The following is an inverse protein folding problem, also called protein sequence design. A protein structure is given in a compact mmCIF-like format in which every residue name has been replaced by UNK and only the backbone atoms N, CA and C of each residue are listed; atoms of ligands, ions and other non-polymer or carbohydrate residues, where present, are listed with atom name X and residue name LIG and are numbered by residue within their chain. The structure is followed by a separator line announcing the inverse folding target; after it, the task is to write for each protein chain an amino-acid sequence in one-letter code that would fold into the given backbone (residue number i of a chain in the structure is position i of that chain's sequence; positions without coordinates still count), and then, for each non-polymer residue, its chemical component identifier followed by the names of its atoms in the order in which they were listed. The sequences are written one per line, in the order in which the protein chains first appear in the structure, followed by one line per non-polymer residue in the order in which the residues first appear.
data_IF_858474258773
#
_entry.id   IF_858474258773
#
_cell.length_a   1.000
_cell.length_b   1.000
_cell.length_c   1.000
_cell.angle_alpha   90.00
_cell.angle_beta   90.00
_cell.angle_gamma   90.00
#
_symmetry.space_group_name_H-M   'P 1'
#
loop_
_entity.id
_entity.type
_entity.pdbx_description
1 polymer ?
#
# COMPACT_ATOMS: atom_id res chain seq x y z
N UNK A 1 12.59 15.71 -13.70
CA UNK A 1 11.07 15.14 -13.67
C UNK A 1 10.62 15.02 -12.03
N UNK A 2 9.65 15.60 -12.16
CA UNK A 2 8.60 15.07 -10.69
C UNK A 2 8.26 13.30 -10.52
N UNK A 3 8.64 13.01 -9.64
CA UNK A 3 8.55 11.83 -9.35
C UNK A 3 7.08 11.67 -9.72
N UNK A 4 6.74 10.66 -10.59
CA UNK A 4 5.17 10.47 -10.99
C UNK A 4 4.42 9.88 -9.71
N UNK A 5 2.70 10.53 -9.65
CA UNK A 5 2.35 9.32 -8.87
C UNK A 5 1.76 7.97 -8.92
N UNK A 6 2.25 7.44 -7.50
CA UNK A 6 2.04 5.97 -7.95
C UNK A 6 0.40 4.96 -6.98
N UNK A 7 -0.07 4.56 -7.64
CA UNK A 7 -1.27 3.84 -6.73
C UNK A 7 -1.00 2.40 -6.22
N UNK A 8 -0.84 2.20 -4.98
CA UNK A 8 -0.72 1.19 -4.32
C UNK A 8 -1.92 0.44 -3.63
N UNK A 9 -1.92 -1.08 -4.06
CA UNK A 9 -2.97 -1.48 -3.82
C UNK A 9 -2.50 -2.80 -2.96
N UNK A 10 -3.34 -3.11 -1.27
CA UNK A 10 -2.80 -4.19 -0.87
C UNK A 10 -4.42 -5.12 -0.83
N UNK A 11 -4.39 -6.30 -1.77
CA UNK A 11 -5.23 -7.23 -1.76
C UNK A 11 -5.90 -8.00 -0.17
N UNK A 12 -6.72 -7.79 -0.43
CA UNK A 12 -7.43 -8.75 0.71
C UNK A 12 -8.75 -9.62 -0.35
N UNK A 13 -9.50 -11.18 0.73
CA UNK A 13 -10.33 -11.24 0.39
C UNK A 13 -11.56 -10.46 0.65
N UNK A 14 -11.52 -9.58 1.94
CA UNK A 14 -12.87 -8.81 2.23
C UNK A 14 -12.54 -7.44 2.29
N UNK A 15 -11.23 -6.94 2.23
CA UNK A 15 -10.86 -5.33 2.41
C UNK A 15 -9.42 -5.31 1.07
N UNK A 16 -9.12 -4.13 0.93
CA UNK A 16 -8.11 -3.60 0.27
C UNK A 16 -7.90 -2.66 0.56
N UNK A 17 -6.27 -2.74 1.03
CA UNK A 17 -5.65 -1.16 1.35
C UNK A 17 -5.48 -0.37 -0.08
N UNK A 18 -5.73 0.59 -0.08
CA UNK A 18 -5.34 1.62 -0.98
C UNK A 18 -4.75 2.84 -1.14
N UNK A 19 -3.52 3.20 -1.26
CA UNK A 19 -2.66 4.17 -1.54
C UNK A 19 -2.05 5.12 -2.37
N UNK A 20 -2.25 6.13 -2.69
CA UNK A 20 -1.82 7.03 -3.55
C UNK A 20 -0.41 7.46 -2.66
N UNK A 21 0.69 7.32 -3.45
CA UNK A 21 2.23 8.22 -3.28
C UNK A 21 2.53 8.85 -3.88
N UNK A 22 3.54 9.98 -3.68
CA UNK A 22 4.33 11.29 -4.88
C UNK A 22 5.22 11.56 -3.95
N UNK A 23 6.47 10.73 -4.68
CA UNK A 23 7.99 10.54 -3.96
C UNK A 23 8.18 10.01 -2.61
N UNK A 24 7.41 9.25 -2.37
CA UNK A 24 7.39 8.47 -1.28
C UNK A 24 6.44 9.39 -0.13
N UNK A 25 5.56 10.57 -0.38
CA UNK A 25 4.75 10.44 0.63
C UNK A 25 3.63 10.50 0.26
N UNK A 26 2.62 9.84 1.04
CA UNK A 26 1.17 9.66 0.95
C UNK A 26 0.25 10.90 0.57
N UNK A 27 -0.28 10.63 -0.40
CA UNK A 27 -1.09 11.90 -0.63
C UNK A 27 -2.90 11.81 -0.32
N UNK A 28 -3.34 10.28 -0.61
CA UNK A 28 -4.83 9.62 -0.16
C UNK A 28 -4.06 7.99 0.45
N UNK A 29 -5.13 7.54 1.21
CA UNK A 29 -5.20 6.10 1.76
C UNK A 29 -6.70 6.04 2.28
N UNK A 30 -7.14 4.79 2.04
CA UNK A 30 -8.25 4.16 2.44
C UNK A 30 -8.19 2.72 2.25
N UNK A 31 -8.87 2.08 3.21
CA UNK A 31 -9.64 0.56 3.30
C UNK A 31 -10.81 0.91 2.34
N UNK A 32 -11.05 -0.36 1.65
CA UNK A 32 -12.14 -0.55 0.43
C UNK A 32 -12.60 -1.82 0.53
N UNK A 33 -14.14 -2.48 0.57
CA UNK A 33 -14.23 -3.66 -0.15
C UNK A 33 -13.73 -3.40 -1.35
N UNK A 34 -12.98 -5.22 -2.19
CA UNK A 34 -12.97 -5.58 -3.47
C UNK A 34 -14.39 -4.81 -4.17
N UNK A 35 -15.16 -4.60 -3.73
CA UNK A 35 -16.33 -4.28 -4.98
C UNK A 35 -16.73 -3.00 -5.04
N UNK A 36 -16.38 -1.95 -4.15
CA UNK A 36 -16.16 -0.39 -4.18
C UNK A 36 -14.73 -0.23 -4.91
N UNK A 37 -13.89 -1.01 -4.88
CA UNK A 37 -12.32 -0.83 -5.44
C UNK A 37 -12.29 0.40 -6.88
N UNK A 38 -12.74 -0.04 -7.61
CA UNK A 38 -12.88 0.81 -9.19
C UNK A 38 -13.63 2.33 -8.74
N UNK A 39 -14.82 1.86 -7.95
CA UNK A 39 -15.07 3.13 -7.56
C UNK A 39 -14.63 4.16 -7.01
N UNK A 40 -13.38 3.70 -6.04
CA UNK A 40 -12.64 4.87 -5.22
C UNK A 40 -11.49 5.11 -5.67
N UNK A 41 -10.94 3.95 -6.62
CA UNK A 41 -9.55 4.74 -7.15
C UNK A 41 -9.34 5.08 -8.57
N UNK A 42 -11.00 5.32 -9.10
CA UNK A 42 -10.94 5.81 -9.95
C UNK A 42 -10.58 7.20 -10.64
N UNK A 43 -11.71 7.75 -9.50
CA UNK A 43 -11.46 9.31 -9.25
C UNK A 43 -9.81 9.70 -8.81
N UNK A 44 -8.97 9.30 -8.53
CA UNK A 44 -7.77 8.84 -7.73
C UNK A 44 -6.74 9.00 -8.90
N UNK A 45 -7.19 8.26 -10.08
CA UNK A 45 -6.44 7.81 -11.17
C UNK A 45 -6.37 8.91 -11.98
N UNK A 46 -7.46 10.07 -12.02
CA UNK A 46 -7.63 11.23 -13.19
C UNK A 46 -6.93 12.19 -12.18
N UNK A 47 -7.45 12.24 -11.09
CA UNK A 47 -6.98 13.70 -10.33
C UNK A 47 -5.30 13.58 -9.96
N UNK A 48 -4.73 12.53 -9.79
CA UNK A 48 -3.11 12.47 -9.79
C UNK A 48 -2.40 12.07 -10.62
N UNK A 49 -3.06 11.71 -12.21
CA UNK A 49 -2.34 11.67 -13.51
C UNK A 49 -1.75 10.12 -13.06
N UNK A 50 -2.08 9.07 -12.38
CA UNK A 50 -1.36 7.51 -12.27
C UNK A 50 -1.18 7.08 -13.26
N UNK A 51 0.37 6.56 -13.43
CA UNK A 51 0.47 5.89 -14.38
C UNK A 51 1.25 4.29 -13.95
N UNK A 52 1.21 4.32 -12.76
CA UNK A 52 1.81 3.36 -12.41
C UNK A 52 1.24 2.52 -10.97
N UNK A 53 0.48 1.40 -10.99
CA UNK A 53 -0.01 0.59 -10.01
C UNK A 53 0.75 -0.37 -9.70
N UNK A 54 0.75 -0.35 -8.27
CA UNK A 54 1.49 -1.52 -7.48
C UNK A 54 0.62 -2.39 -6.96
N UNK A 55 0.36 -3.71 -6.86
CA UNK A 55 -0.37 -4.63 -6.41
C UNK A 55 0.65 -5.89 -5.21
N UNK A 56 -0.21 -5.89 -4.11
CA UNK A 56 0.59 -6.70 -3.29
C UNK A 56 0.08 -8.18 -3.68
N UNK A 57 1.28 -9.45 -4.13
CA UNK A 57 0.84 -10.80 -3.75
C UNK A 57 0.58 -11.35 -3.17
N UNK A 58 -0.77 -11.23 -2.45
CA UNK A 58 -1.59 -11.59 -1.47
C UNK A 58 -2.36 -12.51 -2.08
N UNK A 59 -3.27 -12.68 -1.05
CA UNK A 59 -4.45 -13.74 -1.27
C UNK A 59 -5.83 -12.40 -2.09
N UNK A 60 -6.07 -12.83 -3.14
CA UNK A 60 -7.26 -12.04 -4.08
C UNK A 60 -6.25 -11.07 -4.52
N UNK A 61 -4.72 -11.57 -5.04
CA UNK A 61 -4.44 -10.43 -5.90
C UNK A 61 -4.30 -10.84 -7.14
N UNK A 62 -4.94 -11.96 -7.79
CA UNK A 62 -4.83 -12.13 -8.96
C UNK A 62 -6.61 -11.37 -9.51
N UNK A 63 -7.45 -11.45 -8.71
CA UNK A 63 -8.91 -11.19 -8.86
C UNK A 63 -8.91 -9.59 -9.18
N UNK A 64 -7.95 -8.84 -7.98
CA UNK A 64 -7.89 -7.42 -8.03
C UNK A 64 -6.85 -6.69 -9.67
N UNK A 65 -5.51 -7.44 -9.96
CA UNK A 65 -4.79 -7.17 -11.22
C UNK A 65 -6.13 -7.56 -11.99
N UNK A 66 -6.75 -8.33 -12.29
CA UNK A 66 -7.35 -8.55 -13.61
C UNK A 66 -8.82 -7.31 -13.92
N UNK A 67 -9.25 -6.93 -12.35
CA UNK A 67 -10.52 -5.89 -12.55
C UNK A 67 -9.78 -4.40 -12.88
N UNK A 68 -8.10 -4.32 -12.35
CA UNK A 68 -7.44 -3.18 -12.14
C UNK A 68 -7.33 -3.29 -14.06
N UNK A 69 -6.21 -4.29 -14.48
CA UNK A 69 -5.73 -4.11 -15.94
C UNK A 69 -7.28 -4.12 -16.70
N UNK A 70 -8.03 -4.41 -16.85
CA UNK A 70 -9.68 -4.54 -17.74
C UNK A 70 -10.29 -3.15 -17.37
N UNK A 71 -9.92 -2.33 -16.41
CA UNK A 71 -10.56 -0.98 -16.00
C UNK A 71 -10.27 0.16 -16.08
N UNK A 72 -8.37 -0.31 -16.69
CA UNK A 72 -7.56 0.79 -16.91
C UNK A 72 -6.35 0.31 -17.63
N UNK A 73 -6.67 -0.06 -18.72
CA UNK A 73 -6.03 -0.95 -19.92
C UNK A 73 -4.49 0.02 -19.91
N UNK A 74 -4.61 1.52 -19.72
CA UNK A 74 -2.97 2.50 -19.92
C UNK A 74 -2.04 2.42 -18.58
N UNK A 75 -2.91 1.64 -17.60
CA UNK A 75 -1.90 1.72 -16.54
C UNK A 75 -0.92 0.59 -16.68
N UNK A 76 0.34 0.84 -16.32
CA UNK A 76 1.23 -0.12 -15.73
C UNK A 76 1.10 -0.67 -14.21
N UNK A 77 0.69 -2.05 -14.47
CA UNK A 77 0.21 -2.59 -13.16
C UNK A 77 1.37 -3.55 -12.71
N UNK A 78 2.20 -3.76 -11.74
CA UNK A 78 3.38 -4.09 -11.28
C UNK A 78 2.84 -4.93 -10.08
N UNK A 79 3.56 -6.35 -10.20
CA UNK A 79 3.01 -7.02 -8.51
C UNK A 79 4.92 -6.68 -7.59
N UNK A 80 4.18 -6.85 -6.34
CA UNK A 80 5.12 -7.10 -5.42
C UNK A 80 5.49 -7.82 -4.82
N UNK A 81 6.11 -8.65 -4.25
CA UNK A 81 6.50 -9.64 -3.63
C UNK A 81 6.41 -9.16 -2.51
N UNK A 82 5.79 -9.69 -1.07
CA UNK A 82 5.52 -9.18 0.11
C UNK A 82 6.63 -10.22 1.13
N UNK A 83 8.08 -10.69 0.50
CA UNK A 83 8.57 -11.26 1.60
C UNK A 83 9.20 -10.19 2.72
N UNK A 84 8.64 -10.31 3.93
CA UNK A 84 8.95 -9.44 5.29
C UNK A 84 8.07 -8.17 5.40
N UNK A 85 6.84 -7.51 4.52
CA UNK A 85 6.13 -6.21 4.62
C UNK A 85 5.49 -6.31 5.72
N UNK A 86 5.49 -7.61 6.99
CA UNK A 86 5.03 -7.57 8.39
C UNK A 86 5.38 -6.89 9.54
N UNK A 87 6.94 -6.76 8.99
CA UNK A 87 7.57 -6.13 9.77
C UNK A 87 8.13 -4.64 9.65
N UNK A 88 7.64 -4.75 8.08
CA UNK A 88 8.20 -2.80 8.24
C UNK A 88 6.87 -1.69 8.18
N UNK A 89 6.02 -2.48 8.43
CA UNK A 89 4.66 -2.09 8.51
C UNK A 89 4.92 -1.79 10.07
N UNK A 90 5.02 -2.13 11.24
CA UNK A 90 5.19 -2.33 12.36
C UNK A 90 6.24 -1.37 12.29
N UNK A 91 6.80 -1.26 12.27
CA UNK A 91 8.43 -0.22 12.14
C UNK A 91 7.83 0.91 12.05
N UNK A 92 7.43 1.36 10.90
CA UNK A 92 6.77 2.55 10.47
C UNK A 92 5.91 2.76 11.65
N UNK A 93 4.58 2.43 11.81
CA UNK A 93 3.56 2.45 12.98
C UNK A 93 4.53 3.27 14.35
N UNK A 94 5.35 2.34 14.62
CA UNK A 94 5.96 2.77 15.47
C UNK A 94 6.93 4.03 15.37
N UNK A 95 7.67 4.24 14.31
CA UNK A 95 8.08 5.61 14.25
C UNK A 95 7.17 6.67 14.62
N UNK A 96 5.63 6.51 13.89
CA UNK A 96 4.36 7.22 14.11
C UNK A 96 4.05 7.52 15.38
N UNK A 97 3.96 6.36 15.96
CA UNK A 97 3.56 6.01 17.55
C UNK A 97 4.28 5.27 18.49
N UNK A 98 5.19 5.89 18.91
CA UNK A 98 6.81 5.29 20.13
C UNK A 98 5.65 4.56 20.85
N UNK A 99 6.54 3.41 21.54
CA UNK A 99 5.60 2.81 22.56
C UNK A 99 5.98 3.61 23.57
N UNK A 100 4.80 3.93 24.46
CA UNK A 100 5.18 4.19 25.82
C UNK A 100 4.81 3.22 26.95
N UNK A 101 5.29 3.90 28.18
CA UNK A 101 5.78 2.91 29.20
C UNK A 101 5.90 1.07 29.04
N UNK A 102 5.77 0.41 29.80
CA UNK A 102 6.28 -0.72 29.77
C UNK A 102 6.33 -1.14 28.31
N UNK A 103 5.24 -1.60 27.32
CA UNK A 103 6.02 -1.76 25.61
C UNK A 103 7.26 -1.44 25.32
N UNK A 104 7.92 0.01 25.95
CA UNK A 104 9.38 0.67 25.50
C UNK A 104 10.47 -0.28 25.33
N UNK A 105 10.16 -1.84 26.77
CA UNK A 105 11.00 -2.94 27.14
C UNK A 105 10.97 -4.45 26.33
N UNK A 106 10.04 -4.24 25.34
CA UNK A 106 9.70 -5.32 24.19
C UNK A 106 10.64 -5.00 22.75
N UNK A 107 10.64 -5.86 21.94
CA UNK A 107 11.11 -5.89 20.49
C UNK A 107 10.29 -5.04 19.97
N UNK A 108 10.32 -4.39 18.91
CA UNK A 108 9.54 -3.84 18.09
C UNK A 108 8.96 -5.13 17.20
N UNK A 109 9.83 -6.23 17.18
CA UNK A 109 8.88 -7.19 16.35
C UNK A 109 8.35 -7.87 16.92
N UNK A 110 8.00 -7.93 17.99
CA UNK A 110 7.40 -9.04 19.06
C UNK A 110 5.76 -8.23 19.60
N UNK A 111 6.38 -6.45 19.42
CA UNK A 111 4.76 -5.59 20.04
C UNK A 111 3.75 -5.84 18.42
N UNK A 112 2.77 -6.51 19.21
CA UNK A 112 1.77 -6.02 18.37
C UNK A 112 1.08 -4.50 18.96
N UNK A 113 0.28 -4.25 17.59
CA UNK A 113 0.16 -2.58 17.82
C UNK A 113 -1.65 -2.85 18.35
N UNK A 114 -1.47 -1.60 19.17
CA UNK A 114 -3.04 -1.41 19.19
C UNK A 114 -4.31 -1.28 18.88
N UNK A 115 -4.03 -0.69 17.76
CA UNK A 115 -5.00 0.14 16.95
C UNK A 115 -4.65 -0.15 15.43
N UNK A 116 -5.71 -0.53 14.76
CA UNK A 116 -6.19 -0.59 13.14
C UNK A 116 -4.74 -0.22 12.53
N UNK A 117 -3.83 -1.43 12.31
CA UNK A 117 -2.71 -1.06 11.14
C UNK A 117 -2.80 -1.89 9.54
N UNK A 118 -3.89 -2.14 9.78
CA UNK A 118 -4.89 -2.77 8.36
C UNK A 118 -4.18 -1.48 7.34
N UNK A 119 -4.51 -0.20 7.59
CA UNK A 119 -4.49 0.72 6.96
C UNK A 119 -2.72 1.19 6.15
N UNK A 120 -2.28 0.63 6.77
CA UNK A 120 -0.62 1.07 6.07
C UNK A 120 0.02 0.18 5.11
N UNK A 121 -0.64 -1.18 4.95
CA UNK A 121 -0.12 -2.29 4.00
C UNK A 121 0.38 -1.44 2.69
N UNK A 122 -0.85 -1.37 1.97
CA UNK A 122 -0.67 -0.65 0.81
C UNK A 122 0.56 0.64 0.70
N UNK A 123 0.51 1.68 2.06
CA UNK A 123 1.54 2.24 2.26
C UNK A 123 3.11 1.89 2.10
N UNK A 124 3.06 1.26 2.70
CA UNK A 124 4.56 -0.02 2.95
C UNK A 124 4.83 -0.33 1.64
N UNK A 125 3.68 -1.35 0.62
CA UNK A 125 3.79 -1.23 -0.63
C UNK A 125 4.29 -0.58 -1.72
N UNK A 126 3.68 0.68 -1.44
CA UNK A 126 4.16 1.83 -2.54
C UNK A 126 5.54 2.06 -1.97
N UNK A 127 5.96 2.35 -1.08
CA UNK A 127 7.75 2.93 -0.02
C UNK A 127 8.58 1.66 -0.83
N UNK A 128 7.59 0.26 -0.51
CA UNK A 128 8.81 -0.27 -1.11
C UNK A 128 8.85 -0.33 -2.71
N UNK A 129 7.98 -0.60 -3.25
CA UNK A 129 8.08 -0.25 -5.12
C UNK A 129 9.52 0.65 -5.36
N UNK A 130 9.19 2.10 -4.31
CA UNK A 130 10.09 3.26 -4.80
C UNK A 130 11.68 2.90 -4.45
N UNK A 131 11.59 2.42 -3.45
CA UNK A 131 13.21 2.25 -3.42
C UNK A 131 13.62 0.83 -3.79
N UNK A 132 12.98 -0.22 -4.23
CA UNK A 132 13.71 -1.02 -5.26
C UNK A 132 13.79 -0.17 -6.88
N UNK A 133 13.14 0.27 -7.10
CA UNK A 133 13.13 1.25 -8.51
C UNK A 133 14.38 2.37 -8.51
N UNK A 134 15.02 2.81 -7.07
CA UNK A 134 15.94 3.31 -7.13
C UNK A 134 17.52 3.15 -7.28
N UNK A 135 17.33 1.64 -6.83
CA UNK A 135 18.46 0.43 -7.11
C UNK A 135 19.03 -0.26 -8.27
N UNK A 136 18.16 0.41 -9.32
CA UNK A 136 17.87 -0.42 -10.86
C UNK A 136 18.61 0.83 -11.66
#
# INVERSE_FOLDING_TARGET
MTPGALLAIDPGTEKCGVAVLTAGEVMERRVVSPDDLLRVIGPWVIRHRIRTVVIGNRTGASRIRELVAAAFPHLSVHDVEEAGTTLEARRLYFADHPPRGWRRLLPLSLQLPPNAYDDYSAVALGRRFLRQGRQG
#
